data_IF_153911079241
#
_entry.id   IF_153911079241
#
_cell.length_a   1.000
_cell.length_b   1.000
_cell.length_c   1.000
_cell.angle_alpha   90.00
_cell.angle_beta   90.00
_cell.angle_gamma   90.00
#
_symmetry.space_group_name_H-M   'P 1'
#
loop_
_entity.id
_entity.type
_entity.pdbx_description
1 polymer ?
#
# COMPACT_ATOMS: atom_id res chain seq x y z
N UNK A 1 -11.57 -54.50 17.77
CA UNK A 1 -11.15 -53.20 17.92
C UNK A 1 -11.52 -52.28 16.47
N UNK A 2 -11.77 -51.42 17.45
CA UNK A 2 -12.76 -50.21 16.82
C UNK A 2 -12.06 -48.51 17.90
N UNK A 3 -11.24 -48.21 17.16
CA UNK A 3 -10.07 -46.95 17.55
C UNK A 3 -11.00 -45.98 17.53
N UNK A 4 -11.43 -45.18 18.25
CA UNK A 4 -11.66 -44.02 18.31
C UNK A 4 -10.83 -43.08 18.29
N UNK A 5 -10.49 -42.53 16.96
CA UNK A 5 -9.83 -41.14 17.18
C UNK A 5 -10.49 -40.22 17.88
N UNK A 6 -9.90 -39.54 18.76
CA UNK A 6 -9.93 -38.35 19.05
C UNK A 6 -9.20 -37.27 18.45
N UNK A 7 -10.23 -36.22 17.80
CA UNK A 7 -9.32 -35.10 16.50
C UNK A 7 -9.07 -34.49 18.08
N UNK A 8 -8.35 -33.75 19.05
CA UNK A 8 -7.29 -32.78 19.68
C UNK A 8 -7.60 -31.41 18.71
N UNK A 9 -8.75 -30.80 19.13
CA UNK A 9 -8.40 -29.00 18.11
C UNK A 9 -7.53 -28.25 18.65
N UNK A 10 -6.11 -28.24 17.92
CA UNK A 10 -5.34 -27.94 18.21
C UNK A 10 -6.02 -25.72 18.04
N UNK A 11 -6.43 -25.06 19.16
CA UNK A 11 -6.47 -23.95 19.29
C UNK A 11 -4.90 -23.47 18.64
N UNK A 12 -4.69 -22.80 17.77
CA UNK A 12 -3.44 -22.02 17.36
C UNK A 12 -3.61 -20.53 17.78
N UNK A 13 -3.49 -20.43 18.71
CA UNK A 13 -3.48 -18.89 19.96
C UNK A 13 -2.56 -18.22 19.16
N UNK A 14 -3.15 -17.19 17.99
CA UNK A 14 -2.09 -16.17 17.56
C UNK A 14 -1.56 -15.36 18.50
N UNK A 15 -0.49 -15.38 18.92
CA UNK A 15 -0.07 -14.54 19.83
C UNK A 15 0.19 -12.75 19.61
N UNK A 16 -0.64 -12.39 19.02
CA UNK A 16 -0.87 -10.84 19.05
C UNK A 16 -0.01 -10.23 19.92
N UNK A 17 1.39 -9.94 19.33
CA UNK A 17 2.37 -8.91 20.16
C UNK A 17 1.46 -7.69 20.57
N UNK A 18 0.49 -7.62 21.44
CA UNK A 18 0.12 -6.65 22.08
C UNK A 18 0.31 -6.27 23.01
N UNK A 19 1.42 -5.04 22.99
CA UNK A 19 1.88 -4.27 24.26
C UNK A 19 0.77 -4.68 25.38
N UNK A 20 1.53 -4.63 26.49
CA UNK A 20 0.74 -5.23 27.54
C UNK A 20 0.01 -4.02 27.71
N UNK A 21 -1.51 -3.97 27.80
CA UNK A 21 -2.16 -2.76 28.19
C UNK A 21 -1.94 -3.07 29.50
N UNK A 22 -1.78 -2.07 30.71
CA UNK A 22 -1.93 -2.16 31.93
C UNK A 22 -3.53 -2.27 32.03
N UNK A 23 -3.41 -3.50 32.31
CA UNK A 23 -5.69 -2.93 33.14
C UNK A 23 -5.25 -2.24 34.14
N UNK A 24 -5.97 -0.49 34.23
CA UNK A 24 -6.09 -0.24 34.75
C UNK A 24 -5.64 1.94 34.58
N UNK A 25 -5.40 1.93 33.01
CA UNK A 25 -5.74 2.93 32.80
C UNK A 25 -6.58 3.82 32.06
N UNK A 26 -6.92 5.05 32.93
CA UNK A 26 -8.12 5.92 32.38
C UNK A 26 -8.21 6.24 31.28
N UNK A 27 -7.01 6.38 30.39
CA UNK A 27 -6.54 7.39 29.12
C UNK A 27 -6.11 5.80 28.25
N UNK A 28 -6.12 5.73 26.84
CA UNK A 28 -5.47 5.53 25.90
C UNK A 28 -5.09 6.09 24.47
N UNK A 29 -4.49 6.00 23.96
CA UNK A 29 -3.62 6.92 23.13
C UNK A 29 -3.19 5.70 21.78
N UNK A 30 -2.84 6.21 20.57
CA UNK A 30 -2.58 5.39 19.21
C UNK A 30 -2.58 6.65 18.44
N UNK A 31 -1.98 6.29 17.05
CA UNK A 31 -1.88 7.35 16.11
C UNK A 31 -2.76 6.03 15.03
N UNK A 32 -2.66 7.61 13.34
CA UNK A 32 -3.84 6.73 12.46
C UNK A 32 -2.91 5.73 11.92
N UNK A 33 -1.63 6.17 11.85
CA UNK A 33 -0.11 5.09 11.67
C UNK A 33 0.42 4.86 12.40
N UNK A 34 1.23 4.00 12.17
CA UNK A 34 2.55 3.67 12.91
C UNK A 34 4.22 4.16 12.32
N UNK A 35 4.20 4.81 10.81
CA UNK A 35 4.95 5.29 10.02
C UNK A 35 4.58 6.34 9.56
N UNK A 36 5.92 7.41 9.90
CA UNK A 36 5.69 8.83 9.48
C UNK A 36 6.60 9.54 7.95
N UNK A 37 6.26 10.19 7.40
CA UNK A 37 7.60 10.51 6.59
C UNK A 37 7.36 12.10 6.61
N UNK A 38 8.34 13.11 6.83
CA UNK A 38 8.40 14.71 6.69
C UNK A 38 7.35 15.30 5.86
N UNK A 39 6.20 15.88 6.50
CA UNK A 39 5.23 16.51 6.02
C UNK A 39 4.01 15.89 6.23
N UNK A 40 4.17 14.49 6.60
CA UNK A 40 3.34 13.74 6.84
C UNK A 40 1.59 14.02 7.89
N UNK A 41 0.51 14.10 8.05
CA UNK A 41 -0.30 14.22 9.35
C UNK A 41 -0.68 13.32 9.83
N UNK A 42 0.13 13.18 11.08
CA UNK A 42 -0.32 12.74 12.15
C UNK A 42 -1.44 13.01 13.27
N UNK A 43 -2.47 11.91 12.99
CA UNK A 43 -3.46 12.02 14.10
C UNK A 43 -3.29 11.04 15.54
N UNK A 44 -3.13 11.66 16.40
CA UNK A 44 -3.01 11.13 17.65
C UNK A 44 -4.49 11.22 17.80
N UNK A 45 -5.23 9.96 18.99
CA UNK A 45 -6.31 9.94 19.18
C UNK A 45 -6.35 8.78 20.19
N UNK A 46 -7.29 9.03 21.14
CA UNK A 46 -7.34 8.65 22.17
C UNK A 46 -9.13 8.15 22.74
N UNK A 47 -9.09 7.57 23.99
CA UNK A 47 -9.84 7.61 24.91
C UNK A 47 -10.07 7.31 26.25
N UNK A 48 -10.74 8.52 26.81
CA UNK A 48 -11.36 8.32 28.13
C UNK A 48 -11.85 7.65 28.84
N UNK A 49 -11.79 6.59 29.79
CA UNK A 49 -12.77 6.34 30.59
C UNK A 49 -13.64 6.85 31.16
N UNK A 50 -13.21 7.42 32.49
CA UNK A 50 -13.98 8.14 33.67
C UNK A 50 -13.81 9.70 32.77
N UNK A 51 -14.65 10.74 32.86
CA UNK A 51 -14.18 11.97 32.55
C UNK A 51 -14.36 12.64 34.13
N UNK A 52 -13.78 13.32 34.58
CA UNK A 52 -13.20 13.86 35.60
C UNK A 52 -13.43 15.78 35.56
N UNK A 53 -15.01 16.42 35.37
CA UNK A 53 -15.21 17.52 35.30
C UNK A 53 -14.58 18.36 34.00
N UNK A 54 -13.91 19.21 33.97
CA UNK A 54 -13.45 19.96 32.88
C UNK A 54 -11.69 19.64 32.44
N UNK A 55 -11.35 18.51 33.15
CA UNK A 55 -10.12 17.75 32.98
C UNK A 55 -9.38 17.67 31.24
N UNK A 56 -8.27 18.38 30.83
CA UNK A 56 -7.87 18.00 29.88
C UNK A 56 -7.03 16.95 29.34
N UNK A 57 -6.62 16.55 28.38
CA UNK A 57 -5.66 15.92 28.46
C UNK A 57 -4.07 16.50 27.92
N UNK A 58 -3.07 16.26 28.42
CA UNK A 58 -1.74 16.47 28.02
C UNK A 58 -1.09 15.84 27.20
N UNK A 59 -0.84 16.01 25.95
CA UNK A 59 -0.32 15.44 25.40
C UNK A 59 1.22 15.86 24.76
N UNK A 60 2.29 15.20 24.96
CA UNK A 60 3.49 15.27 24.70
C UNK A 60 4.07 14.56 23.92
N UNK A 61 5.02 15.24 22.79
CA UNK A 61 5.75 14.27 21.82
C UNK A 61 7.18 14.30 22.08
N UNK A 62 7.49 13.25 21.73
CA UNK A 62 9.24 13.16 22.01
C UNK A 62 10.23 13.04 21.25
N UNK A 63 10.72 13.18 21.20
CA UNK A 63 12.32 12.07 20.66
C UNK A 63 13.11 12.13 21.36
N UNK A 64 13.81 9.95 22.51
CA UNK A 64 14.95 10.36 23.10
C UNK A 64 13.95 11.52 24.19
N UNK A 65 15.16 11.84 25.22
CA UNK A 65 14.92 13.41 25.96
C UNK A 65 14.25 14.27 25.51
N UNK A 66 13.89 14.57 23.93
CA UNK A 66 14.10 15.85 23.69
C UNK A 66 12.42 15.98 23.58
N UNK A 67 11.77 16.95 24.04
CA UNK A 67 10.65 17.45 23.88
C UNK A 67 10.31 17.92 22.69
N UNK A 68 9.20 17.41 22.11
CA UNK A 68 8.57 18.17 20.43
C UNK A 68 7.77 19.08 20.45
N UNK A 69 6.94 18.40 21.25
CA UNK A 69 5.18 19.07 21.16
C UNK A 69 4.73 19.06 22.41
N UNK A 70 3.77 20.05 23.00
CA UNK A 70 2.67 19.56 23.82
C UNK A 70 1.63 20.33 24.04
N UNK A 71 0.55 19.92 24.01
CA UNK A 71 -0.57 20.33 23.81
C UNK A 71 -1.50 19.93 25.01
N UNK A 72 -2.68 20.60 25.11
CA UNK A 72 -3.63 20.46 25.92
C UNK A 72 -4.80 20.40 25.03
N UNK A 73 -5.57 19.02 25.39
CA UNK A 73 -6.62 18.92 24.29
C UNK A 73 -7.60 18.66 25.13
N UNK A 74 -9.04 19.07 24.56
CA UNK A 74 -10.49 19.17 25.19
C UNK A 74 -11.12 17.41 25.09
N UNK A 75 -11.65 16.66 26.05
CA UNK A 75 -12.31 15.89 25.52
C UNK A 75 -13.61 16.04 25.75
N UNK A 76 -14.20 15.09 24.74
CA UNK A 76 -15.50 15.72 24.34
C UNK A 76 -16.37 14.56 25.06
N UNK A 77 -18.05 14.75 25.43
CA UNK A 77 -18.80 14.06 25.98
C UNK A 77 -19.02 12.80 25.93
N UNK A 78 -18.29 12.17 24.61
CA UNK A 78 -18.25 10.63 24.63
C UNK A 78 -16.68 9.78 24.89
N UNK A 79 -16.31 11.07 25.85
CA UNK A 79 -14.91 10.53 26.41
C UNK A 79 -13.69 10.31 25.17
N UNK A 80 -13.80 10.64 23.76
CA UNK A 80 -12.69 10.71 22.84
C UNK A 80 -12.13 11.74 23.03
N UNK A 81 -10.52 11.66 22.38
CA UNK A 81 -10.12 13.32 21.93
C UNK A 81 -9.43 12.84 20.60
N UNK A 82 -8.44 14.06 20.49
CA UNK A 82 -7.98 14.41 19.02
C UNK A 82 -6.89 14.80 18.81
N UNK A 83 -5.99 15.27 18.35
CA UNK A 83 -4.99 16.34 17.98
C UNK A 83 -4.27 15.70 16.85
N UNK A 84 -3.78 16.86 15.84
CA UNK A 84 -3.44 16.97 14.78
C UNK A 84 -1.91 17.46 14.51
N UNK A 85 -1.05 16.80 14.45
CA UNK A 85 0.42 16.85 14.15
C UNK A 85 1.20 16.75 12.64
N UNK A 86 1.60 18.04 11.97
CA UNK A 86 2.25 18.12 10.22
C UNK A 86 3.33 17.31 11.24
N UNK A 87 4.41 16.31 10.65
CA UNK A 87 5.39 15.74 10.98
C UNK A 87 6.57 16.93 9.92
N UNK A 88 6.62 18.10 10.37
CA UNK A 88 7.87 19.11 9.60
C UNK A 88 8.18 20.14 10.55
N UNK A 89 9.12 20.73 10.02
CA UNK A 89 10.19 21.87 10.81
C UNK A 89 11.26 21.34 11.51
N UNK A 90 11.68 22.27 12.19
CA UNK A 90 13.15 22.17 12.69
C UNK A 90 13.61 21.26 13.62
N UNK A 91 12.64 20.60 14.42
CA UNK A 91 12.18 19.40 15.26
C UNK A 91 11.98 18.34 14.57
N UNK A 92 11.66 17.81 13.14
CA UNK A 92 11.71 17.13 12.65
C UNK A 92 12.90 16.81 11.69
N UNK A 93 14.01 16.31 11.93
CA UNK A 93 14.76 16.42 11.61
C UNK A 93 16.00 14.77 11.67
N UNK A 94 15.50 14.04 12.68
CA UNK A 94 16.40 12.61 13.32
C UNK A 94 15.28 11.91 13.01
N UNK A 95 16.01 10.83 11.92
CA UNK A 95 14.95 9.54 12.08
C UNK A 95 14.62 8.66 13.13
N UNK A 96 14.02 7.67 13.15
CA UNK A 96 13.86 6.66 14.41
C UNK A 96 12.59 6.70 14.81
N UNK A 97 12.31 6.17 16.12
CA UNK A 97 11.19 5.72 16.99
C UNK A 97 10.80 7.59 17.97
N UNK A 98 9.55 7.98 17.86
CA UNK A 98 8.87 9.10 18.70
C UNK A 98 7.94 8.62 19.08
N UNK A 99 7.81 9.28 20.54
CA UNK A 99 7.00 8.82 21.23
C UNK A 99 5.78 9.80 21.60
N UNK A 100 4.96 9.59 21.87
CA UNK A 100 3.55 10.24 22.23
C UNK A 100 3.70 9.61 23.88
N UNK A 101 2.78 10.72 24.58
CA UNK A 101 2.81 10.34 25.78
C UNK A 101 1.04 11.69 26.36
N UNK A 102 0.29 11.14 26.68
CA UNK A 102 -0.61 11.45 27.46
C UNK A 102 -0.89 11.63 29.09
N UNK A 103 -1.27 12.49 29.52
CA UNK A 103 -1.47 12.50 30.82
C UNK A 103 -2.97 12.90 31.34
N UNK A 104 -3.84 12.64 32.07
CA UNK A 104 -4.87 12.85 32.21
C UNK A 104 -5.03 12.99 33.70
N UNK A 105 -5.40 13.67 34.35
CA UNK A 105 -5.73 14.16 35.52
C UNK A 105 -4.37 13.80 36.34
N UNK A 106 -4.36 12.97 37.53
CA UNK A 106 -3.66 12.94 38.35
C UNK A 106 -3.06 10.98 38.12
N UNK A 107 -1.89 11.02 37.55
CA UNK A 107 -1.65 9.62 37.29
C UNK A 107 -1.97 9.00 36.07
N UNK A 108 -3.19 9.04 35.47
CA UNK A 108 -3.26 8.56 34.33
C UNK A 108 -2.59 8.28 33.18
N UNK A 109 -1.32 7.72 32.47
CA UNK A 109 -0.30 7.94 31.57
C UNK A 109 -0.85 6.59 30.37
N UNK A 110 -0.85 7.30 29.37
CA UNK A 110 -0.88 6.19 28.41
C UNK A 110 0.20 7.05 27.34
N UNK A 111 0.64 5.92 26.74
CA UNK A 111 2.31 6.08 25.84
C UNK A 111 1.78 4.93 24.42
N UNK A 112 2.21 5.90 23.26
CA UNK A 112 2.17 5.04 21.70
C UNK A 112 3.98 5.28 21.41
N UNK A 113 4.03 4.55 20.34
CA UNK A 113 5.20 4.76 19.15
C UNK A 113 4.85 4.63 18.28
N UNK A 114 5.72 5.44 16.94
CA UNK A 114 5.39 5.31 16.07
C UNK A 114 7.01 5.90 15.15
N UNK A 115 6.91 5.60 13.97
CA UNK A 115 8.15 5.93 13.30
C UNK A 115 8.35 6.88 12.65
N UNK A 116 9.64 7.63 12.47
CA UNK A 116 9.29 8.97 11.41
C UNK A 116 10.42 8.82 10.97
N UNK A 117 10.71 9.66 9.32
CA UNK A 117 12.10 9.31 8.56
C UNK A 117 11.80 10.33 7.89
N UNK A 118 13.10 11.89 7.75
CA UNK A 118 13.17 13.04 7.49
C UNK A 118 13.15 12.76 5.97
N UNK A 119 12.39 13.48 4.91
CA UNK A 119 13.12 13.78 3.65
C UNK A 119 14.31 13.31 2.94
N UNK A 120 15.51 14.18 3.95
CA UNK A 120 16.83 14.58 3.59
C UNK A 120 17.25 12.82 3.86
N UNK A 121 16.53 11.90 4.50
CA UNK A 121 17.78 10.33 5.26
C UNK A 121 16.76 9.47 4.34
N UNK A 122 15.56 9.70 3.68
CA UNK A 122 14.90 8.43 2.58
C UNK A 122 16.31 8.45 1.77
N UNK A 123 16.76 7.17 1.65
CA UNK A 123 17.57 6.40 0.46
C UNK A 123 15.94 5.94 -0.11
N UNK A 124 16.06 6.38 -1.26
CA UNK A 124 15.56 6.46 -2.34
C UNK A 124 15.56 5.67 -3.14
N UNK A 125 15.46 4.68 -3.53
CA UNK A 125 16.40 3.46 -5.08
C UNK A 125 15.51 3.59 -5.59
N UNK A 126 15.83 4.72 -6.96
CA UNK A 126 14.87 4.76 -8.38
C UNK A 126 15.40 4.06 -9.18
N UNK A 127 14.57 3.09 -10.27
CA UNK A 127 15.54 2.05 -10.39
C UNK A 127 14.15 2.11 -12.29
N UNK A 128 14.81 1.35 -13.43
CA UNK A 128 14.29 0.94 -14.35
C UNK A 128 13.92 -0.20 -14.11
N UNK A 129 13.10 -1.75 -14.14
CA UNK A 129 13.30 -2.63 -13.79
C UNK A 129 12.72 -3.53 -15.51
N UNK A 130 13.59 -4.21 -16.03
CA UNK A 130 13.24 -4.80 -17.17
C UNK A 130 12.22 -6.07 -17.46
N UNK A 131 11.05 -6.03 -17.56
CA UNK A 131 10.23 -7.17 -17.47
C UNK A 131 10.08 -8.18 -18.17
N UNK A 132 10.38 -9.11 -18.50
CA UNK A 132 9.97 -10.19 -19.64
C UNK A 132 8.34 -10.35 -19.64
N UNK A 133 8.32 -10.30 -20.80
CA UNK A 133 6.74 -10.17 -21.43
C UNK A 133 6.95 -11.47 -22.59
N UNK A 134 7.69 -12.58 -22.25
CA UNK A 134 7.88 -13.52 -23.36
C UNK A 134 8.35 -13.41 -24.69
N UNK A 135 6.83 -13.71 -25.78
CA UNK A 135 6.79 -13.50 -26.84
C UNK A 135 6.75 -11.66 -27.80
N UNK A 136 6.05 -11.30 -26.28
CA UNK A 136 5.74 -10.16 -26.42
C UNK A 136 6.90 -9.02 -26.17
N UNK A 137 7.87 -9.43 -26.01
CA UNK A 137 9.56 -8.99 -26.03
C UNK A 137 9.39 -8.21 -24.48
N UNK A 138 10.33 -7.50 -23.74
CA UNK A 138 10.65 -6.75 -22.81
C UNK A 138 10.02 -5.05 -22.42
N UNK A 139 9.75 -4.60 -21.20
CA UNK A 139 9.34 -3.21 -21.23
C UNK A 139 9.99 -3.15 -19.53
N UNK A 140 9.82 -1.84 -20.09
CA UNK A 140 10.30 -1.07 -18.14
C UNK A 140 9.72 -0.52 -17.33
N UNK A 141 9.90 -1.63 -16.42
CA UNK A 141 8.90 -0.80 -15.41
C UNK A 141 9.63 -0.18 -14.07
N UNK A 142 9.27 1.98 -14.30
CA UNK A 142 10.06 2.57 -13.49
C UNK A 142 9.53 2.54 -12.21
N UNK A 143 10.29 2.09 -11.16
CA UNK A 143 10.32 2.34 -10.03
C UNK A 143 10.70 3.29 -8.83
N UNK A 144 10.46 3.77 -7.78
CA UNK A 144 10.93 4.48 -6.45
C UNK A 144 10.48 3.15 -5.27
N UNK A 145 11.96 2.96 -4.51
CA UNK A 145 11.74 1.85 -3.71
C UNK A 145 12.61 2.64 -2.37
N UNK A 146 11.46 3.01 -1.03
CA UNK A 146 11.97 3.51 0.14
C UNK A 146 11.87 2.27 1.39
N UNK A 147 12.53 1.58 2.04
CA UNK A 147 12.12 0.77 3.64
C UNK A 147 12.60 -0.35 3.01
N UNK A 148 13.07 -0.81 1.35
CA UNK A 148 13.58 -2.22 0.94
C UNK A 148 14.17 -1.53 -0.32
N UNK A 149 14.16 -3.04 -0.92
CA UNK A 149 14.79 -3.28 -2.55
C UNK A 149 14.17 -4.18 -3.17
N UNK A 150 13.89 -3.57 -4.37
CA UNK A 150 13.22 -4.16 -5.61
C UNK A 150 13.93 -5.80 -6.41
N UNK A 151 13.54 -6.87 -5.97
CA UNK A 151 14.49 -8.03 -5.92
C UNK A 151 14.00 -8.51 -7.69
N UNK A 152 12.58 -8.81 -8.14
CA UNK A 152 12.16 -8.57 -9.43
C UNK A 152 10.76 -8.11 -9.74
N UNK A 153 10.66 -7.77 -10.82
CA UNK A 153 9.42 -7.26 -11.25
C UNK A 153 9.31 -8.35 -12.81
N UNK A 154 8.05 -9.23 -12.31
CA UNK A 154 7.68 -10.20 -13.42
C UNK A 154 6.03 -10.76 -13.90
N UNK A 155 6.27 -10.73 -14.79
CA UNK A 155 4.66 -11.11 -15.47
C UNK A 155 3.92 -12.17 -14.82
N UNK A 156 2.84 -11.80 -14.33
CA UNK A 156 1.61 -12.90 -14.30
C UNK A 156 0.56 -12.69 -15.25
N UNK A 157 0.59 -13.81 -16.60
CA UNK A 157 -0.71 -13.65 -17.04
C UNK A 157 -1.87 -13.92 -16.84
N UNK A 158 -1.72 -15.20 -15.82
CA UNK A 158 -2.67 -15.78 -15.42
C UNK A 158 -3.52 -15.61 -14.39
N UNK A 159 -2.92 -14.58 -13.64
CA UNK A 159 -3.32 -13.37 -12.70
C UNK A 159 -3.45 -11.69 -13.74
N UNK A 160 -3.11 -11.96 -15.07
CA UNK A 160 -3.54 -10.41 -15.38
C UNK A 160 -3.01 -9.47 -14.57
N UNK A 161 -1.82 -9.64 -14.52
CA UNK A 161 -0.84 -8.77 -13.03
C UNK A 161 0.32 -8.95 -13.21
N UNK A 162 1.22 -7.75 -12.64
CA UNK A 162 2.58 -8.13 -12.20
C UNK A 162 3.23 -8.40 -10.65
N UNK A 163 3.88 -9.73 -10.58
CA UNK A 163 4.34 -10.22 -9.49
C UNK A 163 5.74 -9.35 -8.78
N UNK A 164 5.71 -7.89 -7.55
CA UNK A 164 6.98 -7.22 -7.47
C UNK A 164 7.22 -8.00 -6.43
N UNK A 165 8.38 -8.45 -6.46
CA UNK A 165 9.66 -9.29 -5.21
C UNK A 165 10.00 -8.05 -4.80
N UNK A 166 9.92 -8.10 -3.52
CA UNK A 166 11.09 -7.06 -2.71
C UNK A 166 11.42 -7.45 -1.45
N UNK A 167 12.65 -6.81 -0.97
CA UNK A 167 13.14 -7.45 0.30
C UNK A 167 12.85 -5.92 1.26
N UNK A 168 11.52 -6.14 2.43
CA UNK A 168 11.39 -4.86 2.93
C UNK A 168 12.66 -4.91 4.37
N UNK A 169 13.69 -4.42 4.20
CA UNK A 169 14.34 -4.41 5.60
C UNK A 169 13.83 -3.45 6.45
N UNK A 170 12.56 -2.58 6.19
CA UNK A 170 11.96 -1.76 6.80
C UNK A 170 10.24 -1.36 6.70
N UNK A 171 9.64 -0.94 7.49
CA UNK A 171 8.20 0.24 6.99
C UNK A 171 8.53 0.84 5.93
N UNK A 172 8.01 0.66 4.17
CA UNK A 172 8.16 1.60 3.70
C UNK A 172 6.59 1.71 2.04
N UNK A 173 7.33 2.50 1.42
CA UNK A 173 6.93 2.54 0.26
C UNK A 173 7.37 2.21 -0.95
N UNK A 174 6.77 1.68 -1.96
CA UNK A 174 7.05 1.76 -3.57
C UNK A 174 5.92 2.70 -4.29
N UNK A 175 6.85 3.00 -5.23
CA UNK A 175 6.13 3.98 -6.41
C UNK A 175 6.54 3.40 -7.83
N UNK A 176 5.03 2.84 -8.30
CA UNK A 176 5.16 2.50 -9.98
C UNK A 176 4.96 3.17 -10.86
N UNK A 177 5.60 3.14 -11.63
CA UNK A 177 5.32 3.64 -12.99
C UNK A 177 4.86 2.46 -14.04
N UNK A 178 3.15 2.10 -14.40
CA UNK A 178 2.88 0.99 -14.93
C UNK A 178 2.75 1.56 -16.53
N UNK A 179 3.17 1.20 -17.58
CA UNK A 179 2.95 1.22 -18.43
C UNK A 179 1.56 0.88 -18.93
N UNK A 180 0.63 1.72 -19.82
CA UNK A 180 -0.84 1.34 -20.55
C UNK A 180 -0.62 -0.16 -21.52
N UNK A 181 0.20 0.03 -22.48
CA UNK A 181 0.57 -1.00 -23.25
C UNK A 181 0.52 -1.89 -22.71
N UNK A 182 1.29 -2.41 -21.82
CA UNK A 182 1.61 -3.16 -20.69
C UNK A 182 0.80 -4.00 -19.60
N UNK A 183 0.43 -2.90 -18.53
CA UNK A 183 -0.76 -3.47 -17.84
C UNK A 183 -1.82 -2.19 -17.63
N UNK A 184 -2.56 -2.57 -17.72
CA UNK A 184 -3.70 -2.02 -17.57
C UNK A 184 -5.09 -2.44 -16.88
N UNK A 185 -5.93 -1.47 -16.10
CA UNK A 185 -6.75 -1.76 -15.67
C UNK A 185 -7.96 -1.03 -16.20
N UNK A 186 -8.84 -1.47 -17.13
CA UNK A 186 -10.09 -0.60 -17.73
C UNK A 186 -11.35 -1.53 -18.57
N UNK A 187 -12.38 -0.60 -18.29
CA UNK A 187 -14.13 -0.71 -18.32
C UNK A 187 -13.89 -1.17 -19.41
N UNK A 188 -14.99 -2.06 -20.24
CA UNK A 188 -15.56 -2.13 -21.74
C UNK A 188 -15.35 -0.95 -22.15
N UNK A 189 -16.04 0.33 -22.11
CA UNK A 189 -15.93 1.42 -22.69
C UNK A 189 -13.95 2.08 -22.78
N UNK A 190 -13.25 1.33 -22.46
CA UNK A 190 -11.87 1.87 -22.54
C UNK A 190 -11.38 3.15 -21.18
N UNK A 191 -12.28 3.17 -20.78
CA UNK A 191 -12.32 3.98 -18.99
C UNK A 191 -11.36 3.05 -17.89
N UNK A 192 -10.47 4.14 -17.10
CA UNK A 192 -9.52 3.63 -16.19
C UNK A 192 -10.92 2.79 -14.92
N UNK A 193 -10.12 2.25 -14.26
CA UNK A 193 -10.85 0.73 -13.35
C UNK A 193 -9.81 0.60 -12.74
N UNK A 194 -9.79 0.86 -11.41
CA UNK A 194 -8.87 0.67 -10.00
C UNK A 194 -8.36 -1.01 -10.23
N UNK A 195 -7.06 -0.80 -9.96
CA UNK A 195 -5.74 -1.95 -9.88
C UNK A 195 -6.26 -2.82 -8.55
N UNK A 196 -6.36 -4.38 -8.33
CA UNK A 196 -6.28 -5.17 -7.09
C UNK A 196 -4.68 -5.20 -6.58
N UNK A 197 -4.72 -4.53 -5.47
CA UNK A 197 -3.32 -4.59 -4.97
C UNK A 197 -3.20 -5.76 -3.53
N UNK A 198 -2.75 -6.73 -3.95
CA UNK A 198 -2.04 -7.50 -2.99
C UNK A 198 -0.73 -7.54 -2.26
N UNK A 199 -0.74 -7.83 -0.71
CA UNK A 199 0.57 -7.65 -0.69
C UNK A 199 0.96 -9.33 0.22
N UNK A 200 1.51 -10.24 0.06
CA UNK A 200 1.92 -11.59 0.65
C UNK A 200 0.73 -11.81 0.99
N UNK A 201 -0.72 -12.13 -0.40
CA UNK A 201 -2.00 -12.21 -0.52
C UNK A 201 -2.70 -11.93 0.06
N UNK A 202 -2.46 -10.48 0.92
CA UNK A 202 -4.04 -9.70 1.34
C UNK A 202 -4.13 -8.25 0.81
N UNK A 203 -5.31 -8.19 0.32
CA UNK A 203 -5.30 -6.98 -0.34
C UNK A 203 -5.51 -5.59 0.63
N UNK A 204 -4.67 -4.88 0.31
CA UNK A 204 -3.90 -3.62 0.58
C UNK A 204 -4.95 -2.32 -0.10
N UNK A 205 -4.76 -1.34 0.55
CA UNK A 205 -4.90 0.16 -0.55
C UNK A 205 -4.15 0.62 -1.16
N UNK A 206 -4.46 1.47 -1.86
CA UNK A 206 -2.57 2.14 -2.76
C UNK A 206 -3.81 3.82 -3.28
N UNK A 207 -2.54 4.35 -3.56
CA UNK A 207 -3.06 5.94 -3.96
C UNK A 207 -2.57 6.31 -5.56
N UNK A 208 -3.36 6.60 -5.85
CA UNK A 208 -2.93 6.75 -7.63
C UNK A 208 -1.82 8.54 -7.57
N UNK A 209 -0.83 8.32 -8.05
CA UNK A 209 -0.22 9.92 -8.10
C UNK A 209 -0.53 10.36 -9.59
N UNK A 210 -0.45 9.60 -10.60
CA UNK A 210 -0.65 10.62 -11.90
C UNK A 210 -0.84 9.06 -12.52
N UNK A 211 -2.30 9.80 -13.36
CA UNK A 211 -2.96 8.79 -14.52
C UNK A 211 -2.58 9.76 -16.05
N UNK A 212 -1.87 9.32 -16.78
CA UNK A 212 -2.16 9.87 -18.52
C UNK A 212 -2.38 9.15 -19.47
N UNK A 213 -2.18 9.19 -20.85
CA UNK A 213 -2.36 8.19 -21.98
C UNK A 213 -1.56 7.01 -22.09
N UNK A 214 -0.58 7.37 -21.75
CA UNK A 214 0.49 6.23 -21.65
C UNK A 214 1.45 5.33 -20.12
N UNK A 215 0.62 6.38 -19.10
CA UNK A 215 0.87 4.80 -18.23
C UNK A 215 0.40 5.63 -16.47
N UNK A 216 0.10 4.53 -15.82
CA UNK A 216 -0.43 5.49 -14.56
C UNK A 216 0.76 4.79 -13.48
N UNK A 217 0.49 5.83 -12.32
CA UNK A 217 1.87 5.70 -11.45
C UNK A 217 0.80 5.29 -10.12
N UNK A 218 1.38 4.39 -9.41
CA UNK A 218 0.39 4.35 -8.07
C UNK A 218 1.36 3.86 -6.91
N UNK A 219 1.55 4.61 -5.73
CA UNK A 219 2.00 4.23 -4.62
C UNK A 219 1.51 3.46 -3.48
N UNK A 220 2.14 2.60 -3.00
CA UNK A 220 1.72 1.24 -2.51
C UNK A 220 2.53 1.77 -0.95
N UNK A 221 1.99 0.94 0.51
CA UNK A 221 2.98 0.93 1.68
C UNK A 221 2.81 -0.32 1.48
N UNK A 222 3.98 -0.85 2.13
CA UNK A 222 4.72 -1.87 2.79
C UNK A 222 5.00 -2.00 4.13
N UNK A 223 5.01 -3.11 5.03
CA UNK A 223 5.49 -3.19 6.43
C UNK A 223 6.73 -4.05 6.20
N UNK A 224 7.46 -3.77 7.06
CA UNK A 224 8.99 -4.94 7.30
C UNK A 224 8.72 -5.99 7.38
N UNK A 225 9.21 -7.04 6.35
CA UNK A 225 8.58 -8.56 6.24
C UNK A 225 8.19 -8.56 4.92
N UNK A 226 7.20 -7.92 4.54
CA UNK A 226 6.62 -8.02 3.45
C UNK A 226 7.71 -8.25 2.44
N UNK A 227 7.09 -9.56 0.98
CA UNK A 227 8.14 -10.10 -0.01
C UNK A 227 7.48 -10.00 -0.68
N UNK A 228 5.75 -9.63 -1.20
CA UNK A 228 5.56 -9.89 -2.37
C UNK A 228 4.16 -8.96 -2.35
N UNK A 229 4.40 -8.02 -3.89
CA UNK A 229 3.11 -7.00 -3.94
C UNK A 229 2.78 -7.91 -5.49
N UNK A 230 1.38 -8.10 -5.31
CA UNK A 230 0.78 -8.61 -7.20
C UNK A 230 -0.31 -7.39 -7.11
N UNK A 231 0.28 -6.99 -8.38
CA UNK A 231 -0.86 -5.82 -9.19
C UNK A 231 -1.63 -6.45 -10.09
N UNK A 232 -3.05 -6.65 -10.12
CA UNK A 232 -4.04 -7.12 -10.51
C UNK A 232 -4.63 -6.41 -11.18
N UNK A 233 -4.75 -6.43 -13.10
CA UNK A 233 -5.15 -5.37 -13.78
C UNK A 233 -6.76 -6.03 -14.42
N UNK A 234 -6.85 -5.85 -15.49
CA UNK A 234 -7.80 -5.99 -16.81
C UNK A 234 -6.84 -7.06 -17.34
N UNK A 235 -5.51 -7.06 -17.78
CA UNK A 235 -4.52 -7.09 -18.71
C UNK A 235 -2.90 -7.16 -17.59
N UNK A 236 -1.95 -7.73 -18.32
CA UNK A 236 -0.88 -7.63 -18.26
C UNK A 236 -0.34 -8.20 -19.84
N UNK A 237 0.89 -7.53 -20.38
CA UNK A 237 1.55 -7.60 -21.67
C UNK A 237 0.99 -9.05 -22.49
N UNK A 238 0.85 -8.30 -23.46
CA UNK A 238 -0.53 -7.31 -24.56
C UNK A 238 -1.23 -8.26 -25.58
N UNK A 239 -1.52 -7.40 -26.14
CA UNK A 239 -2.77 -7.65 -27.19
C UNK A 239 -2.52 -8.39 -28.72
N UNK A 240 -1.92 -9.24 -28.31
CA UNK A 240 -2.36 -10.50 -30.26
C UNK A 240 -3.64 -10.40 -30.44
N UNK A 241 -4.78 -9.78 -29.78
CA UNK A 241 -5.99 -10.60 -30.21
C UNK A 241 -6.27 -8.90 -31.13
N UNK A 242 -6.28 -7.89 -30.91
CA UNK A 242 -6.64 -7.09 -31.81
C UNK A 242 -5.83 -6.98 -33.40
N UNK A 243 -4.84 -6.78 -33.17
CA UNK A 243 -3.83 -6.94 -34.52
C UNK A 243 -4.36 -8.50 -35.36
N UNK A 244 -3.90 -9.99 -34.52
CA UNK A 244 -4.67 -10.81 -35.19
C UNK A 244 -5.77 -10.72 -35.61
N UNK A 245 -7.22 -10.59 -34.70
CA UNK A 245 -8.18 -10.39 -35.51
C UNK A 245 -8.17 -9.43 -36.17
N UNK A 246 -7.67 -7.86 -36.46
CA UNK A 246 -7.47 -7.14 -37.84
C UNK A 246 -6.97 -8.18 -39.24
N UNK A 247 -5.78 -8.51 -38.90
CA UNK A 247 -5.00 -9.49 -39.89
C UNK A 247 -5.88 -9.83 -40.46
N UNK A 248 -6.82 -11.38 -39.49
CA UNK A 248 -7.68 -12.27 -39.65
C UNK A 248 -8.78 -12.02 -40.97
N UNK A 249 -9.17 -10.35 -40.06
CA UNK A 249 -10.49 -10.42 -40.61
C UNK A 249 -10.44 -9.69 -41.83
N UNK A 250 -8.60 -8.85 -42.40
CA UNK A 250 -8.64 -8.00 -43.66
C UNK A 250 -8.30 -9.32 -44.43
N UNK A 251 -7.60 -10.49 -44.06
CA UNK A 251 -7.21 -11.96 -44.53
C UNK A 251 -8.80 -12.53 -44.88
N UNK A 252 -9.69 -12.62 -44.01
CA UNK A 252 -11.16 -13.20 -44.54
C UNK A 252 -11.43 -12.22 -45.93
N UNK A 253 -11.54 -10.66 -45.09
CA UNK A 253 -12.36 -10.08 -46.01
C UNK A 253 -11.33 -10.56 -47.71
N UNK A 254 -9.95 -9.86 -48.20
CA UNK A 254 -9.51 -10.26 -49.18
C UNK A 254 -9.89 -11.33 -49.47
N UNK A 255 -9.73 -12.84 -49.40
CA UNK A 255 -10.21 -13.99 -49.72
C UNK A 255 -11.69 -13.97 -50.33
N UNK A 256 -12.52 -13.14 -49.41
CA UNK A 256 -13.62 -13.05 -49.97
C UNK A 256 -14.14 -12.58 -51.43
N UNK A 257 -13.63 -11.59 -51.26
CA UNK A 257 -13.29 -10.09 -52.56
C UNK A 257 -12.55 -11.11 -53.60
N UNK A 258 -11.28 -12.15 -53.92
CA UNK A 258 -10.90 -12.26 -54.30
C UNK A 258 -11.88 -13.68 -55.05
N UNK A 259 -12.42 -14.30 -54.26
CA UNK A 259 -13.47 -15.45 -54.72
C UNK A 259 -14.41 -14.84 -55.16
N UNK A 260 -15.03 -13.90 -55.62
CA UNK A 260 -16.53 -13.26 -55.55
C UNK A 260 -16.05 -12.98 -57.02
N UNK A 261 -14.70 -12.62 -57.63
CA UNK A 261 -14.07 -12.21 -58.63
C UNK A 261 -14.17 -13.13 -59.71
N UNK A 262 -13.78 -14.48 -59.27
CA UNK A 262 -12.99 -15.65 -59.96
C UNK A 262 -14.79 -16.25 -60.41
N UNK A 263 -16.44 -16.04 -59.72
CA UNK A 263 -17.24 -16.89 -59.83
C UNK A 263 -17.87 -16.04 -61.40
N UNK A 264 -17.73 -14.92 -61.69
CA UNK A 264 -18.08 -14.34 -62.55
C UNK A 264 -17.82 -14.59 -64.06
N UNK A 265 -17.09 -16.21 -64.36
CA UNK A 265 -17.17 -16.54 -65.69
C UNK A 265 -18.15 -15.95 -66.34
N UNK A 266 -18.30 -15.60 -67.64
CA UNK A 266 -19.58 -15.38 -68.73
C UNK A 266 -20.01 -16.51 -68.63
N UNK A 267 -20.82 -16.89 -69.14
CA UNK A 267 -21.31 -18.29 -69.71
C UNK A 267 -22.20 -17.29 -71.09
#
# INVERSE_FOLDING_TARGET
MKIIIFYTLMILGVISIGTAFAEGSLVSVQTNDSNYSEGDTIIISGKIITIIGDTQVTMQLFKGDTLIEIAQIKVSQDGNYLHTIIAQGPLWQSQGSYMVKVTYGEGNIAETLFDYIPESKIIETTGEFPVDAGDSGTFDVKYTIRGGIVESIETEPENLGLLVKINSLDNGKIILELPRESIGAEKQNGQDETFIILINDAQTTYEEIQSNLTFRTVEINFEKGDSEIQIIGTYVIPEFGTIVMIILTIGILTSVLLTKNKFQIKI
#
